data_IF_986814441919
#
_entry.id   IF_986814441919
#
_cell.length_a   1.000
_cell.length_b   1.000
_cell.length_c   1.000
_cell.angle_alpha   90.00
_cell.angle_beta   90.00
_cell.angle_gamma   90.00
#
_symmetry.space_group_name_H-M   'P 1'
#
loop_
_entity.id
_entity.type
_entity.pdbx_description
1 polymer ?
#
# COMPACT_ATOMS: atom_id res chain seq x y z
N UNK A 1 36.77 52.10 6.72
CA UNK A 1 35.92 51.65 5.78
C UNK A 1 36.94 51.05 4.96
N UNK A 2 36.72 49.71 5.10
CA UNK A 2 37.38 48.33 4.06
C UNK A 2 36.41 48.12 3.25
N UNK A 3 36.78 48.75 2.39
CA UNK A 3 36.08 48.01 1.10
C UNK A 3 36.76 46.76 0.87
N UNK A 4 35.29 45.23 0.67
CA UNK A 4 35.37 44.34 0.49
C UNK A 4 35.42 43.62 -0.45
N UNK A 5 36.52 43.91 -1.59
CA UNK A 5 36.83 43.85 -2.92
C UNK A 5 36.53 42.30 -3.23
N UNK A 6 35.28 42.18 -3.59
CA UNK A 6 34.65 41.01 -4.32
C UNK A 6 35.70 40.05 -5.19
N UNK A 7 36.17 39.27 -4.69
CA UNK A 7 37.10 38.82 -5.63
C UNK A 7 36.33 37.97 -6.37
N UNK A 8 36.00 38.41 -8.13
CA UNK A 8 35.34 37.81 -8.83
C UNK A 8 36.65 36.62 -9.45
N UNK A 9 36.40 35.74 -9.43
CA UNK A 9 37.44 34.28 -9.75
C UNK A 9 37.49 34.48 -11.15
N UNK A 10 38.50 35.17 -11.92
CA UNK A 10 38.87 35.09 -13.70
C UNK A 10 38.55 33.45 -14.15
N UNK A 11 37.04 33.80 -15.17
CA UNK A 11 36.56 32.21 -15.50
C UNK A 11 37.78 31.71 -16.63
N UNK A 12 38.78 30.88 -16.34
CA UNK A 12 39.97 30.00 -16.98
C UNK A 12 39.44 30.48 -18.77
N UNK A 13 39.44 30.78 -19.45
CA UNK A 13 39.54 31.00 -20.75
C UNK A 13 39.53 29.56 -21.43
N UNK A 14 40.20 28.68 -20.92
CA UNK A 14 40.77 27.53 -21.30
C UNK A 14 40.14 26.29 -21.78
N UNK A 15 38.28 27.01 -20.90
CA UNK A 15 37.88 25.34 -20.32
C UNK A 15 36.91 25.87 -22.12
N UNK A 16 37.40 24.19 -22.72
CA UNK A 16 36.99 23.81 -24.11
C UNK A 16 35.22 23.28 -24.20
N UNK A 17 34.37 23.89 -25.04
CA UNK A 17 33.15 23.05 -25.09
C UNK A 17 33.54 21.79 -25.35
N UNK A 18 34.14 20.77 -26.10
CA UNK A 18 34.71 19.87 -25.82
C UNK A 18 35.09 18.78 -24.48
N UNK A 19 35.56 20.09 -23.84
CA UNK A 19 36.16 18.87 -22.34
C UNK A 19 34.61 18.96 -21.31
N UNK A 20 33.78 20.00 -21.27
CA UNK A 20 32.69 19.93 -20.88
C UNK A 20 31.38 18.65 -21.57
N UNK A 21 31.46 18.81 -22.84
CA UNK A 21 30.83 17.88 -23.46
C UNK A 21 31.36 16.38 -22.59
N UNK A 22 32.92 15.96 -22.98
CA UNK A 22 33.08 15.12 -22.58
C UNK A 22 32.61 14.77 -20.97
N UNK A 23 32.74 15.48 -20.42
CA UNK A 23 32.03 15.61 -18.53
C UNK A 23 30.79 14.73 -18.78
N UNK A 24 30.07 15.74 -18.77
CA UNK A 24 28.63 15.32 -19.40
C UNK A 24 28.20 14.21 -19.86
N UNK A 25 29.06 13.24 -20.72
CA UNK A 25 29.21 12.41 -21.00
C UNK A 25 29.26 11.54 -20.56
N UNK A 26 30.07 11.48 -19.52
CA UNK A 26 30.57 10.07 -18.63
C UNK A 26 29.87 10.44 -17.41
N UNK A 27 29.32 11.42 -17.10
CA UNK A 27 28.22 11.77 -16.13
C UNK A 27 27.11 10.83 -16.46
N UNK A 28 27.11 11.06 -17.68
CA UNK A 28 25.58 10.56 -18.12
C UNK A 28 25.52 8.91 -18.24
N UNK A 29 26.80 8.20 -18.48
CA UNK A 29 27.38 6.98 -18.64
C UNK A 29 27.33 6.94 -17.17
N UNK A 30 27.90 6.74 -16.14
CA UNK A 30 28.03 7.00 -14.67
C UNK A 30 26.41 6.35 -14.52
N UNK A 31 25.76 7.49 -14.60
CA UNK A 31 24.05 6.99 -14.05
C UNK A 31 23.41 6.03 -14.68
N UNK A 32 23.74 5.89 -15.94
CA UNK A 32 22.57 4.58 -17.01
C UNK A 32 23.68 3.17 -16.19
N UNK A 33 24.75 3.64 -16.02
CA UNK A 33 25.25 1.74 -15.17
C UNK A 33 24.94 1.72 -13.52
N UNK A 34 25.19 3.00 -12.89
CA UNK A 34 23.63 2.86 -11.58
C UNK A 34 22.47 2.31 -11.49
N UNK A 35 21.95 2.85 -12.87
CA UNK A 35 20.54 2.18 -12.88
C UNK A 35 20.51 1.22 -13.16
N UNK A 36 21.39 0.74 -14.11
CA UNK A 36 21.40 -0.76 -14.75
C UNK A 36 21.77 -1.96 -13.29
N UNK A 37 22.59 -1.61 -12.41
CA UNK A 37 23.20 -2.23 -11.34
C UNK A 37 21.93 -2.34 -10.35
N UNK A 38 21.09 -1.14 -10.10
CA UNK A 38 20.24 -0.97 -9.30
C UNK A 38 19.15 -2.43 -9.71
N UNK A 39 18.63 -2.14 -10.95
CA UNK A 39 17.77 -3.26 -12.02
C UNK A 39 18.03 -4.48 -11.63
N UNK A 40 19.70 -4.91 -11.79
CA UNK A 40 20.37 -6.09 -11.45
C UNK A 40 19.99 -6.68 -10.23
N UNK A 41 20.33 -5.93 -9.17
CA UNK A 41 20.07 -6.17 -7.77
C UNK A 41 18.70 -6.29 -7.27
N UNK A 42 17.60 -5.58 -8.06
CA UNK A 42 16.49 -6.21 -7.31
C UNK A 42 15.76 -6.89 -8.08
N UNK A 43 16.02 -8.00 -9.57
CA UNK A 43 16.04 -9.16 -10.34
C UNK A 43 16.27 -10.15 -9.54
N UNK A 44 17.66 -9.98 -8.98
CA UNK A 44 18.35 -11.24 -8.20
C UNK A 44 17.87 -11.88 -7.28
N UNK A 45 16.96 -10.45 -6.31
CA UNK A 45 16.65 -10.37 -4.93
C UNK A 45 15.06 -11.41 -5.56
N UNK A 46 14.48 -10.87 -6.24
CA UNK A 46 13.20 -11.55 -6.97
C UNK A 46 13.21 -12.92 -7.54
N UNK A 47 14.40 -13.12 -8.29
CA UNK A 47 15.17 -14.97 -8.14
C UNK A 47 14.88 -15.64 -7.03
N UNK A 48 16.21 -15.05 -6.30
CA UNK A 48 16.02 -15.30 -4.86
C UNK A 48 14.56 -16.01 -3.99
N UNK A 49 13.88 -14.78 -3.98
CA UNK A 49 12.38 -14.87 -3.09
C UNK A 49 11.55 -16.12 -4.42
N UNK A 50 11.63 -16.16 -5.68
CA UNK A 50 11.03 -16.72 -6.44
C UNK A 50 11.57 -18.50 -6.21
N UNK A 51 13.18 -18.68 -5.73
CA UNK A 51 13.14 -19.53 -5.78
C UNK A 51 12.55 -20.39 -4.22
N UNK A 52 12.98 -19.95 -3.10
CA UNK A 52 12.17 -19.90 -2.19
C UNK A 52 10.79 -20.42 -2.02
N UNK A 53 9.68 -19.84 -2.81
CA UNK A 53 8.52 -20.15 -3.42
C UNK A 53 8.25 -21.00 -4.37
N UNK A 54 9.57 -22.07 -5.09
CA UNK A 54 9.52 -23.05 -5.98
C UNK A 54 8.63 -24.12 -5.61
N UNK A 55 9.00 -24.72 -4.61
CA UNK A 55 8.53 -25.96 -3.74
C UNK A 55 6.55 -25.31 -3.90
N UNK A 56 6.29 -24.36 -3.57
CA UNK A 56 4.87 -23.86 -3.64
C UNK A 56 4.53 -23.54 -4.84
N UNK A 57 5.08 -23.39 -5.77
CA UNK A 57 4.83 -23.04 -7.09
C UNK A 57 4.43 -24.76 -7.65
N UNK A 58 5.66 -25.31 -7.18
CA UNK A 58 5.67 -26.76 -7.79
C UNK A 58 4.49 -27.45 -7.33
N UNK A 59 3.61 -27.41 -6.74
CA UNK A 59 2.74 -28.03 -5.66
C UNK A 59 1.64 -27.79 -6.12
N UNK A 60 1.50 -26.59 -6.99
CA UNK A 60 0.36 -26.02 -7.72
C UNK A 60 -0.17 -27.23 -8.72
N UNK A 61 -1.69 -27.33 -8.86
CA UNK A 61 -1.82 -28.17 -9.83
C UNK A 61 -1.70 -27.89 -11.70
N UNK A 62 -0.97 -28.25 -12.14
CA UNK A 62 -0.73 -28.83 -13.84
C UNK A 62 -1.64 -28.03 -14.35
N UNK A 63 -3.63 -28.53 -14.30
CA UNK A 63 -3.94 -27.86 -15.04
C UNK A 63 -4.60 -26.06 -14.46
N UNK A 64 -3.90 -25.34 -13.37
CA UNK A 64 -4.30 -24.50 -13.00
C UNK A 64 -3.07 -23.38 -13.89
N UNK A 65 -3.88 -22.96 -14.97
CA UNK A 65 -2.82 -22.12 -15.83
C UNK A 65 -3.74 -20.13 -15.10
N UNK A 66 -3.45 -20.21 -13.78
CA UNK A 66 -3.99 -19.19 -13.88
C UNK A 66 -2.46 -17.91 -13.01
N UNK A 67 -1.88 -19.04 -12.65
CA UNK A 67 -0.62 -18.67 -12.25
C UNK A 67 0.15 -18.58 -13.34
N UNK A 68 1.59 -17.28 -13.37
CA UNK A 68 2.42 -16.83 -13.62
C UNK A 68 3.85 -17.52 -13.65
N UNK A 69 4.08 -16.94 -12.15
CA UNK A 69 5.75 -17.54 -11.35
C UNK A 69 6.73 -17.09 -12.53
N UNK A 70 6.74 -15.79 -13.33
CA UNK A 70 7.97 -15.42 -13.88
C UNK A 70 8.73 -14.03 -13.14
N UNK A 71 10.18 -14.35 -13.63
CA UNK A 71 10.06 -12.60 -12.97
C UNK A 71 10.39 -11.94 -14.44
N UNK A 72 9.77 -10.86 -14.68
CA UNK A 72 9.93 -9.72 -15.57
C UNK A 72 11.50 -8.92 -15.56
N UNK A 73 11.68 -9.07 -16.84
CA UNK A 73 13.45 -8.23 -17.28
C UNK A 73 13.08 -7.00 -17.43
N UNK A 74 12.02 -6.19 -17.31
CA UNK A 74 11.71 -4.60 -17.49
C UNK A 74 12.58 -3.81 -16.77
N UNK A 75 12.42 -2.60 -17.42
CA UNK A 75 13.11 -1.88 -16.00
C UNK A 75 12.80 -1.52 -14.75
N UNK A 76 11.56 -2.06 -14.31
CA UNK A 76 11.54 -2.46 -12.73
C UNK A 76 10.99 -4.23 -12.69
N UNK A 77 11.93 -5.14 -12.23
CA UNK A 77 11.60 -6.30 -12.58
C UNK A 77 10.64 -6.14 -11.80
N UNK A 78 9.74 -7.63 -11.76
CA UNK A 78 8.51 -8.18 -11.04
C UNK A 78 8.72 -9.52 -10.57
N UNK A 79 8.12 -10.05 -10.16
CA UNK A 79 8.33 -11.67 -10.02
C UNK A 79 6.20 -11.35 -10.26
N UNK A 80 5.99 -11.87 -11.50
CA UNK A 80 4.38 -12.13 -11.42
C UNK A 80 3.70 -13.71 -10.47
N UNK A 81 2.87 -13.62 -9.89
CA UNK A 81 2.16 -14.87 -9.07
C UNK A 81 0.88 -15.12 -9.89
N UNK A 82 0.08 -14.08 -10.52
CA UNK A 82 -0.64 -14.29 -11.58
C UNK A 82 -0.89 -12.73 -12.53
N UNK A 83 -1.97 -12.86 -12.84
CA UNK A 83 -2.26 -12.02 -13.48
C UNK A 83 -2.51 -10.58 -13.36
N UNK A 84 -2.70 -10.20 -12.07
CA UNK A 84 -2.91 -9.36 -11.62
C UNK A 84 -2.38 -9.08 -10.22
N UNK A 85 -1.90 -9.97 -9.51
CA UNK A 85 -0.46 -10.38 -8.83
C UNK A 85 1.03 -10.33 -8.82
N UNK A 86 1.55 -9.59 -8.26
CA UNK A 86 3.16 -9.24 -8.40
C UNK A 86 4.02 -9.01 -7.07
N UNK A 87 5.26 -9.36 -7.04
CA UNK A 87 6.07 -9.00 -6.13
C UNK A 87 6.91 -7.65 -7.19
N UNK A 88 7.32 -6.82 -6.43
CA UNK A 88 8.52 -5.36 -6.53
C UNK A 88 9.23 -5.30 -5.98
N UNK A 89 9.85 -4.66 -5.94
CA UNK A 89 11.19 -3.99 -4.57
C UNK A 89 10.66 -2.70 -4.40
N UNK A 90 10.42 -2.33 -3.08
CA UNK A 90 10.13 -0.63 -2.79
C UNK A 90 11.05 0.44 -2.84
N UNK A 91 11.48 1.49 -2.74
CA UNK A 91 12.28 2.48 -2.96
C UNK A 91 12.90 2.81 -2.95
N UNK A 92 13.40 2.11 -1.23
CA UNK A 92 14.67 1.71 -0.10
C UNK A 92 15.44 -0.09 -0.96
N UNK A 93 14.87 0.07 -1.88
CA UNK A 93 15.97 -1.32 -2.51
C UNK A 93 16.04 -2.20 -1.82
N UNK A 94 15.11 -3.11 -0.51
CA UNK A 94 15.43 -3.69 0.80
C UNK A 94 13.76 -4.30 1.06
N UNK A 95 12.93 -3.78 0.48
CA UNK A 95 11.24 -4.13 1.14
C UNK A 95 10.90 -4.84 -0.46
N UNK A 96 10.26 -5.77 -0.04
CA UNK A 96 9.46 -6.56 -1.14
C UNK A 96 8.05 -5.90 -0.64
N UNK A 97 7.48 -5.77 -1.62
CA UNK A 97 6.34 -5.53 -1.86
C UNK A 97 5.59 -6.12 -2.12
N UNK A 98 4.40 -6.90 -2.06
CA UNK A 98 3.20 -8.12 -2.60
C UNK A 98 2.33 -7.17 -2.67
N UNK A 99 1.87 -6.97 -4.34
CA UNK A 99 0.57 -6.17 -5.14
C UNK A 99 -0.35 -6.92 -5.52
N UNK A 100 -1.42 -6.45 -5.30
CA UNK A 100 -2.79 -6.82 -6.28
C UNK A 100 -3.05 -5.55 -6.80
N UNK A 101 -3.29 -5.76 -8.20
CA UNK A 101 -3.77 -4.43 -9.14
C UNK A 101 -5.46 -4.83 -9.01
N UNK A 102 -5.96 -4.05 -9.15
CA UNK A 102 -7.48 -4.25 -8.74
C UNK A 102 -8.54 -2.71 -9.39
N UNK A 103 -9.34 -2.94 -9.82
CA UNK A 103 -10.43 -2.54 -11.24
C UNK A 103 -10.33 -0.69 -10.37
N UNK A 104 -10.07 -0.59 -8.89
CA UNK A 104 -10.00 0.78 -8.11
C UNK A 104 -8.78 1.46 -7.71
N UNK A 105 -7.64 0.32 -8.41
CA UNK A 105 -6.56 0.42 -7.93
C UNK A 105 -5.74 -0.07 -7.24
N UNK A 106 -4.21 -0.06 -7.05
CA UNK A 106 -3.41 -0.92 -6.21
C UNK A 106 -3.26 -1.50 -5.15
N UNK A 107 -3.36 -2.53 -4.56
CA UNK A 107 -3.25 -2.77 -2.70
C UNK A 107 -2.37 -3.12 -2.66
N UNK A 108 -1.78 -3.41 -1.61
CA UNK A 108 -0.61 -3.90 -0.68
C UNK A 108 -0.99 -5.10 -0.08
N UNK A 109 -0.64 -5.98 -0.60
CA UNK A 109 -1.21 -6.92 0.51
C UNK A 109 0.06 -7.65 1.44
N UNK A 110 1.21 -7.46 1.02
CA UNK A 110 2.51 -7.74 2.36
C UNK A 110 3.42 -6.66 1.61
N UNK A 111 4.50 -5.98 2.64
CA UNK A 111 5.21 -5.47 2.30
C UNK A 111 6.20 -5.71 4.16
N UNK A 112 7.37 -6.14 3.12
CA UNK A 112 8.29 -6.40 4.21
C UNK A 112 10.09 -6.12 4.03
N UNK A 113 11.24 -6.05 4.79
CA UNK A 113 12.62 -6.38 4.29
C UNK A 113 12.73 -8.04 4.60
N UNK A 114 12.40 -8.45 5.04
CA UNK A 114 12.41 -9.76 5.61
C UNK A 114 11.52 -10.72 4.31
N UNK A 115 12.05 -11.76 3.57
CA UNK A 115 11.86 -12.61 2.27
C UNK A 115 10.81 -13.66 2.71
N UNK A 116 11.10 -13.96 3.58
CA UNK A 116 10.42 -15.35 4.30
C UNK A 116 8.58 -14.65 4.92
N UNK A 117 8.43 -14.01 5.28
CA UNK A 117 7.17 -12.91 5.89
C UNK A 117 6.41 -12.83 4.44
N UNK A 118 7.31 -12.28 3.22
CA UNK A 118 6.79 -11.84 1.88
C UNK A 118 6.40 -13.55 1.33
N UNK A 119 7.02 -14.39 1.64
CA UNK A 119 7.04 -16.07 0.88
C UNK A 119 5.70 -16.85 1.56
N UNK A 120 5.29 -16.24 3.16
CA UNK A 120 4.52 -17.04 3.55
C UNK A 120 2.55 -16.53 3.42
N UNK A 121 3.43 -15.05 2.78
CA UNK A 121 1.99 -14.01 2.47
C UNK A 121 1.73 -14.53 1.39
N UNK A 122 3.12 -14.90 -0.28
CA UNK A 122 2.42 -15.38 -1.46
C UNK A 122 1.66 -16.87 -1.26
N UNK A 123 2.55 -17.46 -0.05
CA UNK A 123 1.99 -18.80 0.04
C UNK A 123 0.70 -19.60 0.19
N UNK A 124 0.21 -18.59 1.26
CA UNK A 124 -1.24 -18.20 1.46
C UNK A 124 -2.08 -17.79 0.69
N UNK A 125 -1.79 -16.89 -0.44
CA UNK A 125 -2.32 -16.28 -1.29
C UNK A 125 -2.41 -17.45 -2.25
N UNK A 126 -1.50 -17.91 -2.86
CA UNK A 126 -1.42 -19.12 -3.52
C UNK A 126 -3.12 -20.05 -3.37
N UNK A 127 -2.81 -20.44 -1.46
CA UNK A 127 -3.74 -22.02 -1.83
C UNK A 127 -5.37 -20.92 -1.89
N UNK A 128 -5.23 -19.77 -1.37
CA UNK A 128 -6.30 -19.28 -1.50
C UNK A 128 -7.03 -19.26 -2.79
N UNK A 129 -6.12 -18.90 -3.71
CA UNK A 129 -6.53 -18.70 -5.45
C UNK A 129 -7.38 -20.32 -5.48
N UNK A 130 -5.95 -21.10 -5.23
CA UNK A 130 -6.42 -22.68 -5.86
C UNK A 130 -7.63 -23.23 -5.01
N UNK A 131 -7.92 -22.86 -3.87
CA UNK A 131 -8.97 -23.42 -3.00
C UNK A 131 -10.49 -22.45 -3.63
N UNK A 132 -10.40 -21.19 -3.79
CA UNK A 132 -11.58 -20.60 -4.57
C UNK A 132 -11.90 -21.25 -6.30
N UNK A 133 -10.33 -21.45 -6.72
CA UNK A 133 -10.70 -22.55 -8.02
C UNK A 133 -11.52 -23.51 -7.85
N UNK A 134 -11.14 -24.48 -6.78
CA UNK A 134 -11.71 -25.66 -6.93
C UNK A 134 -13.33 -25.57 -6.61
N UNK A 135 -13.87 -24.54 -5.58
CA UNK A 135 -15.30 -24.75 -5.28
C UNK A 135 -15.82 -24.44 -6.65
N UNK A 136 -15.17 -23.17 -7.37
CA UNK A 136 -16.03 -23.03 -8.91
C UNK A 136 -16.42 -23.99 -9.73
N UNK A 137 -15.10 -24.76 -9.86
CA UNK A 137 -14.93 -26.41 -10.36
C UNK A 137 -15.93 -27.31 -10.05
N UNK A 138 -16.25 -27.31 -8.29
CA UNK A 138 -16.95 -27.86 -7.87
C UNK A 138 -18.64 -27.82 -7.72
N UNK A 139 -18.80 -26.43 -8.54
CA UNK A 139 -20.45 -25.75 -8.88
C UNK A 139 -20.78 -25.39 -7.61
N UNK A 140 -19.83 -25.28 -6.12
CA UNK A 140 -20.36 -24.68 -4.82
C UNK A 140 -20.23 -23.00 -5.49
N UNK A 141 -21.25 -22.42 -6.29
CA UNK A 141 -20.98 -20.82 -5.81
C UNK A 141 -21.79 -20.66 -4.50
N UNK A 142 -20.22 -20.32 -4.04
CA UNK A 142 -21.16 -19.81 -2.38
C UNK A 142 -22.07 -18.67 -2.83
N UNK A 143 -22.84 -18.10 -2.25
CA UNK A 143 -24.12 -16.81 -2.89
C UNK A 143 -22.89 -15.79 -2.02
N UNK A 144 -22.02 -15.17 -2.38
CA UNK A 144 -21.75 -14.02 -2.09
C UNK A 144 -22.16 -13.22 -2.62
N UNK A 145 -23.41 -13.34 -3.62
CA UNK A 145 -24.38 -12.57 -3.80
C UNK A 145 -25.64 -12.39 -2.97
N UNK A 146 -25.89 -13.68 -2.04
CA UNK A 146 -27.27 -13.84 -1.30
C UNK A 146 -27.62 -12.33 -0.32
N UNK A 147 -26.29 -11.84 -0.24
CA UNK A 147 -26.94 -10.34 0.46
C UNK A 147 -27.92 -9.18 -0.46
N UNK A 148 -27.58 -9.78 -1.90
CA UNK A 148 -28.71 -9.18 -2.77
C UNK A 148 -29.69 -10.02 -3.31
N UNK A 149 -29.62 -11.12 -3.02
CA UNK A 149 -31.27 -12.21 -3.71
C UNK A 149 -32.13 -11.40 -2.84
N UNK A 150 -32.91 -10.36 -3.25
CA UNK A 150 -34.54 -10.06 -3.37
C UNK A 150 -35.12 -11.34 -2.85
N UNK A 151 -35.79 -11.20 -1.87
CA UNK A 151 -36.27 -12.59 -0.97
C UNK A 151 -37.58 -12.73 -2.26
N UNK A 152 -37.96 -14.02 -2.09
CA UNK A 152 -39.02 -14.49 -2.69
C UNK A 152 -40.35 -13.69 -2.53
N UNK A 153 -40.88 -12.86 -3.50
CA UNK A 153 -42.36 -12.06 -3.10
C UNK A 153 -43.16 -13.01 -2.75
N UNK A 154 -43.38 -13.35 -1.32
CA UNK A 154 -44.43 -14.02 -0.76
C UNK A 154 -45.36 -12.98 -0.97
N UNK A 155 -46.88 -13.69 -1.40
CA UNK A 155 -47.90 -13.40 -1.53
C UNK A 155 -48.40 -12.30 -0.70
N UNK A 156 -48.95 -11.15 -0.93
CA UNK A 156 -49.67 -9.94 -0.25
C UNK A 156 -50.34 -10.55 0.98
N UNK A 157 -50.06 -9.91 2.44
CA UNK A 157 -50.55 -9.50 3.44
C UNK A 157 -50.44 -7.92 3.83
N UNK A 158 -51.49 -7.39 4.13
CA UNK A 158 -51.88 -5.91 3.78
C UNK A 158 -50.80 -5.58 5.40
N UNK A 159 -50.34 -4.09 5.11
CA UNK A 159 -49.33 -3.44 5.83
C UNK A 159 -49.42 -3.24 7.41
N UNK A 160 -48.85 -3.85 7.74
CA UNK A 160 -48.66 -3.13 9.36
C UNK A 160 -47.49 -2.13 9.33
N UNK A 161 -47.30 -1.43 9.84
CA UNK A 161 -46.90 0.04 9.99
C UNK A 161 -45.30 -0.15 9.87
N UNK A 162 -44.39 0.87 8.92
CA UNK A 162 -42.60 1.07 9.25
C UNK A 162 -42.35 0.99 9.89
N UNK A 163 -41.52 0.69 10.76
CA UNK A 163 -40.62 1.35 11.85
C UNK A 163 -39.20 1.42 10.72
N UNK A 164 -38.99 2.14 10.69
CA UNK A 164 -37.87 3.12 10.00
C UNK A 164 -36.36 2.53 10.86
N UNK A 165 -35.53 1.59 10.50
CA UNK A 165 -34.58 1.68 10.74
C UNK A 165 -33.17 2.63 10.03
N UNK A 166 -33.37 3.93 10.51
CA UNK A 166 -33.15 4.64 10.04
C UNK A 166 -31.04 4.67 10.04
N UNK A 167 -30.48 4.60 9.54
CA UNK A 167 -28.66 4.71 9.65
C UNK A 167 -28.16 5.96 10.34
N UNK A 168 -29.19 6.44 11.73
CA UNK A 168 -28.71 7.37 12.47
C UNK A 168 -28.29 6.79 13.66
N UNK A 169 -28.33 5.06 14.51
CA UNK A 169 -27.82 4.82 15.52
C UNK A 169 -26.12 4.97 15.60
N UNK A 170 -25.68 4.86 14.73
CA UNK A 170 -23.79 4.49 14.80
C UNK A 170 -23.73 6.05 14.54
N UNK A 171 -24.05 7.06 14.16
CA UNK A 171 -23.79 8.57 14.50
C UNK A 171 -24.08 9.09 15.58
N UNK A 172 -25.53 8.59 16.39
CA UNK A 172 -25.37 9.04 17.69
C UNK A 172 -24.45 8.19 18.75
N UNK A 173 -24.12 7.17 18.40
CA UNK A 173 -23.04 6.23 19.60
C UNK A 173 -21.74 7.17 19.05
N UNK A 174 -21.28 7.51 17.96
CA UNK A 174 -19.75 8.19 18.02
C UNK A 174 -20.26 9.77 18.88
N UNK A 175 -21.21 10.43 18.17
CA UNK A 175 -21.46 11.69 19.09
C UNK A 175 -21.45 11.78 20.53
N UNK A 176 -22.10 10.57 21.38
CA UNK A 176 -22.39 10.40 22.54
C UNK A 176 -20.93 10.42 23.20
N UNK A 177 -20.10 9.65 22.64
CA UNK A 177 -18.63 9.52 22.33
C UNK A 177 -17.12 10.41 22.72
N UNK A 178 -17.87 11.59 22.20
CA UNK A 178 -17.48 12.92 22.27
C UNK A 178 -17.68 13.96 22.85
N UNK A 179 -19.19 13.52 23.24
CA UNK A 179 -19.65 14.73 24.28
C UNK A 179 -19.27 14.56 25.60
N UNK A 180 -19.00 13.29 25.78
CA UNK A 180 -18.58 12.92 27.10
C UNK A 180 -17.57 12.74 27.16
N UNK A 181 -16.56 12.50 26.17
CA UNK A 181 -15.00 13.38 26.79
C UNK A 181 -14.98 14.79 26.45
N UNK A 182 -16.01 15.17 26.15
CA UNK A 182 -15.71 17.21 26.23
C UNK A 182 -15.99 17.47 27.50
N UNK A 183 -17.28 17.11 28.11
CA UNK A 183 -17.39 17.28 29.24
C UNK A 183 -16.62 17.19 30.70
N UNK A 184 -16.30 15.59 30.32
CA UNK A 184 -14.92 15.49 31.42
C UNK A 184 -13.90 16.04 31.33
N UNK A 185 -13.26 16.51 30.21
CA UNK A 185 -12.09 17.08 29.63
C UNK A 185 -12.60 18.99 30.35
N UNK A 186 -13.51 19.20 30.17
CA UNK A 186 -13.98 20.68 30.64
C UNK A 186 -13.76 20.77 32.32
N UNK A 187 -14.31 19.71 32.96
CA UNK A 187 -14.70 19.36 34.62
C UNK A 187 -13.21 19.28 34.71
N UNK A 188 -12.22 18.36 34.42
CA UNK A 188 -11.40 18.49 35.17
C UNK A 188 -10.11 19.80 34.98
N UNK A 189 -10.33 20.17 33.72
CA UNK A 189 -9.71 21.98 33.17
C UNK A 189 -10.53 22.74 33.99
N UNK A 190 -11.62 22.85 34.51
CA UNK A 190 -12.24 24.01 35.44
C UNK A 190 -11.21 23.50 36.92
N UNK A 191 -11.40 21.96 37.15
CA UNK A 191 -10.74 21.90 38.24
C UNK A 191 -9.73 21.95 38.80
N UNK A 192 -8.29 22.01 37.63
CA UNK A 192 -7.44 22.33 37.73
C UNK A 192 -6.70 23.85 37.59
N UNK A 193 -7.78 24.46 37.00
CA UNK A 193 -7.51 25.86 36.87
C UNK A 193 -8.21 26.86 38.11
N UNK A 194 -9.17 25.92 38.90
CA UNK A 194 -10.01 26.65 39.81
C UNK A 194 -9.37 27.91 40.48
N UNK A 195 -8.24 27.68 41.20
CA UNK A 195 -7.57 28.73 41.71
C UNK A 195 -7.19 29.78 41.01
N UNK A 196 -6.65 29.55 39.45
CA UNK A 196 -6.97 31.03 38.50
C UNK A 196 -7.78 31.67 38.54
N UNK A 197 -9.06 30.75 37.85
CA UNK A 197 -10.08 31.19 37.91
C UNK A 197 -11.19 32.33 39.10
N UNK A 198 -10.85 31.71 40.32
CA UNK A 198 -11.72 32.33 41.22
C UNK A 198 -10.98 33.67 41.69
N UNK A 199 -9.57 33.84 41.17
CA UNK A 199 -8.15 35.25 41.30
C UNK A 199 -9.24 36.47 40.08
N UNK A 200 -9.57 36.16 39.52
CA UNK A 200 -10.33 36.83 38.47
C UNK A 200 -11.35 37.58 39.30
N UNK A 201 -11.56 38.71 40.24
CA UNK A 201 -12.02 39.07 41.02
C UNK A 201 -12.90 40.27 39.16
N UNK A 202 -13.97 39.82 38.89
CA UNK A 202 -14.49 41.19 38.05
C UNK A 202 -15.27 42.22 39.13
N UNK A 203 -14.14 43.06 39.23
CA UNK A 203 -14.73 44.73 39.05
C UNK A 203 -15.61 45.19 38.73
N UNK A 204 -16.97 45.33 39.07
CA UNK A 204 -17.90 46.21 38.28
C UNK A 204 -17.80 47.57 39.32
#
# INVERSE_FOLDING_TARGET
MQDAGETVTPIDPSRKLSDAVREVKNALADRDDVVVDMREAHRMRLDLLAAELAPVFADVPADNDSFDFAVSSGLQPRLWIDAVSHIAMGRDRRTYRFLKDTRIGRVVLAESTDMKTVADHVTRYVAERVVERQRMMEGETEPALAGFARPPVAEAEPPLQAAGGGFWPAVFSTLGVITAGALVGLALAALLFWDRLSAIKISF
#
